data_IF_024963507079
#
_entry.id   IF_024963507079
#
_cell.length_a   1.000
_cell.length_b   1.000
_cell.length_c   1.000
_cell.angle_alpha   90.00
_cell.angle_beta   90.00
_cell.angle_gamma   90.00
#
_symmetry.space_group_name_H-M   'P 1'
#
loop_
_entity.id
_entity.type
_entity.pdbx_description
1 polymer ?
#
# COMPACT_ATOMS: atom_id res chain seq x y z
N UNK A 1 -2.45 19.57 -8.79
CA UNK A 1 -3.24 18.20 -8.48
C UNK A 1 -3.67 17.63 -7.09
N UNK A 2 -4.76 18.14 -6.58
CA UNK A 2 -4.90 17.87 -4.79
C UNK A 2 -4.73 16.51 -4.56
N UNK A 3 -3.56 16.24 -3.63
CA UNK A 3 -3.20 15.34 -2.67
C UNK A 3 -4.75 15.00 -1.85
N UNK A 4 -4.93 13.80 -2.67
CA UNK A 4 -5.87 13.15 -1.65
C UNK A 4 -5.61 12.41 -0.56
N UNK A 5 -4.80 13.04 0.64
CA UNK A 5 -4.06 12.45 1.63
C UNK A 5 -4.93 12.23 3.13
N UNK A 6 -6.53 11.33 2.61
CA UNK A 6 -7.64 11.37 3.35
C UNK A 6 -7.33 9.71 4.15
N UNK A 7 -6.59 10.17 5.11
CA UNK A 7 -7.01 8.53 6.13
C UNK A 7 -7.69 8.45 6.43
N UNK A 8 -7.59 6.68 6.34
CA UNK A 8 -8.96 6.04 6.06
C UNK A 8 -8.63 4.79 7.25
N UNK A 9 -9.98 4.22 7.35
CA UNK A 9 -9.94 3.17 8.48
C UNK A 9 -10.62 2.14 8.20
N UNK A 10 -9.49 0.99 8.56
CA UNK A 10 -9.91 -0.82 7.98
C UNK A 10 -9.51 -1.62 9.71
N UNK A 11 -11.19 -2.03 9.87
CA UNK A 11 -10.59 -3.20 10.84
C UNK A 11 -10.29 -4.77 10.57
N UNK A 12 -9.76 -5.04 11.11
CA UNK A 12 -9.04 -6.35 10.76
C UNK A 12 -8.56 -7.69 11.72
N UNK A 13 -9.42 -8.41 12.00
CA UNK A 13 -9.30 -9.67 12.91
C UNK A 13 -9.36 -8.57 14.48
N UNK A 14 -9.75 -7.86 14.50
CA UNK A 14 -10.03 -7.40 15.94
C UNK A 14 -8.74 -6.29 16.27
N UNK A 15 -8.05 -5.71 15.06
CA UNK A 15 -7.02 -4.85 14.94
C UNK A 15 -7.81 -3.72 14.18
N UNK A 16 -7.71 -2.38 14.89
CA UNK A 16 -7.76 -0.93 14.00
C UNK A 16 -6.93 -0.58 13.29
N UNK A 17 -6.97 -0.50 11.93
CA UNK A 17 -5.30 0.19 11.16
C UNK A 17 -6.28 1.51 10.46
N UNK A 18 -5.52 1.84 10.45
CA UNK A 18 -5.29 3.39 9.36
C UNK A 18 -4.40 3.29 8.38
N UNK A 19 -5.05 3.95 7.07
CA UNK A 19 -4.15 3.60 6.36
C UNK A 19 -4.76 5.25 5.47
N UNK A 20 -3.46 5.17 4.18
CA UNK A 20 -3.06 6.18 3.60
C UNK A 20 -2.49 5.85 2.09
N UNK A 21 -3.01 6.63 0.83
CA UNK A 21 -1.95 6.41 -0.07
C UNK A 21 -1.29 7.30 -0.25
N UNK A 22 -0.40 8.08 -1.05
CA UNK A 22 0.51 8.85 -1.12
C UNK A 22 1.45 8.65 -2.85
N UNK A 23 1.45 9.34 -3.30
CA UNK A 23 2.60 9.21 -4.40
C UNK A 23 3.31 10.53 -3.74
N UNK A 24 4.91 10.16 -4.29
CA UNK A 24 6.30 11.09 -4.05
C UNK A 24 7.09 11.08 -5.40
N UNK A 25 7.64 12.06 -4.99
CA UNK A 25 8.87 12.32 -5.43
C UNK A 25 10.25 12.52 -5.07
N UNK A 26 11.08 13.14 -5.29
CA UNK A 26 11.50 12.21 -6.57
C UNK A 26 12.00 10.71 -6.55
N UNK A 27 11.78 10.26 -7.77
CA UNK A 27 11.99 8.69 -8.23
C UNK A 27 10.40 8.52 -8.11
N UNK A 28 9.23 8.82 -8.58
CA UNK A 28 7.81 8.58 -8.81
C UNK A 28 7.66 7.19 -8.37
N UNK A 29 7.10 7.24 -6.86
CA UNK A 29 6.64 5.97 -6.45
C UNK A 29 4.98 5.94 -5.71
N UNK A 30 4.19 4.89 -5.57
CA UNK A 30 3.25 5.11 -4.56
C UNK A 30 3.35 4.10 -3.83
N UNK A 31 3.15 4.85 -2.58
CA UNK A 31 3.08 4.56 -1.09
C UNK A 31 1.88 4.05 -0.23
N UNK A 32 1.33 3.01 -0.08
CA UNK A 32 0.54 2.42 0.23
C UNK A 32 0.78 2.33 2.21
N UNK A 33 0.82 3.76 3.34
CA UNK A 33 0.88 3.27 4.77
C UNK A 33 -0.32 2.71 5.37
N UNK A 34 0.18 1.87 6.31
CA UNK A 34 -0.61 1.16 7.25
C UNK A 34 -0.24 1.50 8.28
N UNK A 35 -1.11 2.35 9.13
CA UNK A 35 -0.93 2.61 10.77
C UNK A 35 -1.15 1.99 11.71
N UNK A 36 -0.77 1.02 12.46
CA UNK A 36 -1.56 0.45 13.67
C UNK A 36 -2.16 1.62 14.77
N UNK A 37 -3.59 1.03 14.82
CA UNK A 37 -4.36 2.15 15.33
C UNK A 37 -3.88 2.46 16.98
N UNK A 38 -3.51 3.50 17.48
CA UNK A 38 -3.30 3.36 18.99
C UNK A 38 -1.81 3.22 18.79
N UNK A 39 -1.29 3.10 18.40
CA UNK A 39 0.77 2.92 18.23
C UNK A 39 1.39 3.93 17.36
N UNK A 40 2.56 3.92 17.31
CA UNK A 40 3.04 4.86 16.27
C UNK A 40 3.60 3.69 15.44
N UNK A 41 3.27 2.00 15.02
CA UNK A 41 3.91 1.51 14.07
C UNK A 41 4.02 1.49 12.79
N UNK A 42 3.86 1.43 11.82
CA UNK A 42 3.70 1.90 10.34
C UNK A 42 4.16 0.97 9.96
N UNK A 43 3.68 0.39 8.80
CA UNK A 43 4.04 -0.33 7.22
C UNK A 43 3.92 0.36 6.49
N UNK A 44 4.84 0.97 5.50
CA UNK A 44 5.29 1.48 3.88
C UNK A 44 5.10 0.16 3.15
N UNK A 45 4.39 0.17 1.88
CA UNK A 45 3.90 -0.44 0.83
C UNK A 45 4.59 0.08 -0.30
N UNK A 46 5.52 -0.18 -0.80
CA UNK A 46 6.21 1.31 -1.54
C UNK A 46 6.13 0.48 -3.20
N UNK A 47 5.46 0.93 -4.00
CA UNK A 47 5.21 0.47 -5.72
C UNK A 47 6.37 1.84 -6.25
N UNK A 48 7.77 1.42 -6.68
CA UNK A 48 8.18 2.17 -7.67
C UNK A 48 8.19 1.98 -9.28
N UNK A 49 7.93 2.92 -9.30
CA UNK A 49 8.02 2.64 -11.19
C UNK A 49 9.28 2.03 -11.88
N UNK A 50 9.00 1.49 -12.75
CA UNK A 50 10.00 0.75 -13.71
C UNK A 50 9.33 0.22 -14.54
N UNK A 51 10.26 -0.95 -15.33
CA UNK A 51 10.01 -1.41 -16.62
C UNK A 51 8.75 -2.86 -16.08
N UNK A 52 7.95 -2.66 -17.00
CA UNK A 52 6.65 -3.40 -16.94
C UNK A 52 6.13 -3.03 -15.59
N UNK A 53 6.19 -2.32 -14.63
CA UNK A 53 5.54 -1.25 -13.57
C UNK A 53 4.94 -0.26 -13.51
N UNK A 54 4.13 0.14 -13.89
CA UNK A 54 3.44 1.56 -13.72
C UNK A 54 2.44 1.50 -12.72
N UNK A 55 2.83 3.18 -12.15
CA UNK A 55 2.17 3.51 -11.19
C UNK A 55 1.29 5.11 -11.42
N UNK A 56 0.52 5.43 -10.35
CA UNK A 56 -0.18 6.95 -10.77
C UNK A 56 0.74 7.72 -10.74
N UNK A 57 1.08 8.21 -12.05
CA UNK A 57 2.29 9.36 -12.17
C UNK A 57 1.93 10.57 -13.15
N UNK A 58 0.56 10.95 -13.19
CA UNK A 58 -0.11 11.82 -14.27
C UNK A 58 -0.60 11.46 -15.64
N UNK A 59 0.13 10.17 -15.84
CA UNK A 59 -1.27 9.10 -16.92
C UNK A 59 -1.81 8.75 -16.32
N UNK A 60 -1.90 7.53 -15.24
CA UNK A 60 -2.79 6.84 -14.49
C UNK A 60 -3.50 7.52 -13.05
N UNK A 61 -4.60 7.49 -12.71
CA UNK A 61 -5.21 7.73 -11.49
C UNK A 61 -4.06 7.55 -10.68
N UNK A 62 -3.96 8.57 -9.24
CA UNK A 62 -3.12 8.16 -8.31
C UNK A 62 -3.73 7.21 -7.50
N UNK A 63 -2.75 6.34 -6.46
CA UNK A 63 -2.68 5.35 -5.80
C UNK A 63 -2.97 3.89 -6.59
N UNK A 64 -2.84 4.02 -8.03
CA UNK A 64 -2.24 3.04 -9.66
C UNK A 64 -1.31 2.36 -8.67
N UNK A 65 -1.22 0.72 -9.13
CA UNK A 65 -0.28 -0.13 -9.37
C UNK A 65 -0.90 -1.00 -10.23
N UNK A 66 0.11 -1.39 -11.69
CA UNK A 66 -0.16 -2.20 -12.39
C UNK A 66 0.96 -2.86 -12.77
N UNK A 67 1.38 -4.21 -13.69
CA UNK A 67 2.07 -4.82 -13.94
C UNK A 67 1.52 -5.87 -15.33
N UNK A 68 2.10 -6.20 -15.99
CA UNK A 68 1.19 -7.20 -17.66
C UNK A 68 -0.07 -6.43 -17.74
N UNK A 69 -0.99 -7.88 -17.26
CA UNK A 69 -2.57 -7.21 -17.58
C UNK A 69 -3.50 -6.95 -16.26
N UNK A 70 -2.21 -7.05 -15.34
CA UNK A 70 -2.90 -6.82 -13.60
C UNK A 70 -2.86 -5.18 -13.20
N UNK A 71 -3.62 -4.47 -12.43
CA UNK A 71 -3.64 -3.19 -11.72
C UNK A 71 -4.44 -3.68 -10.41
N UNK A 72 -4.07 -2.34 -9.60
CA UNK A 72 -4.67 -2.63 -8.11
C UNK A 72 -4.95 -1.13 -7.80
N UNK A 73 -5.83 -0.53 -6.98
CA UNK A 73 -6.76 0.38 -6.87
C UNK A 73 -5.75 0.72 -5.44
N UNK A 74 -5.16 1.10 -4.96
CA UNK A 74 -4.36 1.15 -3.42
C UNK A 74 -5.86 2.13 -2.69
N UNK A 75 -6.66 2.78 -3.47
CA UNK A 75 -7.72 3.53 -2.87
C UNK A 75 -8.80 2.39 -2.36
N UNK A 76 -9.10 0.97 -2.59
CA UNK A 76 -9.78 0.19 -2.44
C UNK A 76 -9.75 -0.27 -0.99
N UNK A 77 -10.44 -0.61 0.14
CA UNK A 77 -10.39 -0.97 1.51
C UNK A 77 -10.22 -2.44 0.59
N UNK A 78 -10.76 -3.31 -0.24
CA UNK A 78 -10.52 -4.90 -0.09
C UNK A 78 -8.83 -5.22 -0.76
N UNK A 79 -8.74 -4.00 -1.78
CA UNK A 79 -6.98 -4.27 -2.26
C UNK A 79 -6.29 -3.94 -1.08
N UNK A 80 -6.63 -3.18 -0.01
CA UNK A 80 -5.55 -2.58 1.54
C UNK A 80 -5.90 -3.70 1.76
N UNK A 81 -6.92 -4.21 2.21
CA UNK A 81 -7.14 -5.45 3.38
C UNK A 81 -6.23 -6.85 2.58
N UNK A 82 -6.54 -7.14 1.43
CA UNK A 82 -5.26 -7.86 0.63
C UNK A 82 -3.80 -7.80 1.01
N UNK A 83 -3.57 -6.26 0.81
CA UNK A 83 -1.87 -6.19 1.51
C UNK A 83 -1.50 -6.46 2.71
N UNK A 84 -2.31 -6.37 3.90
CA UNK A 84 -2.55 -6.77 5.31
C UNK A 84 -2.77 -7.73 5.44
N UNK A 85 -3.34 -8.64 5.06
CA UNK A 85 -3.26 -9.81 4.93
C UNK A 85 -1.91 -10.86 4.43
N UNK A 86 -1.31 -10.57 3.70
CA UNK A 86 -0.53 -11.06 3.15
C UNK A 86 0.57 -10.33 3.67
N UNK A 87 1.04 -9.14 3.75
CA UNK A 87 1.90 -8.64 4.95
C UNK A 87 1.95 -9.47 6.18
N UNK A 88 0.80 -9.74 6.93
CA UNK A 88 0.70 -10.24 8.26
C UNK A 88 1.22 -12.00 7.85
N UNK A 89 0.34 -12.67 6.87
CA UNK A 89 1.11 -14.09 6.58
C UNK A 89 2.45 -14.16 6.24
N UNK A 90 3.51 -12.71 6.00
CA UNK A 90 4.64 -12.60 5.83
C UNK A 90 5.59 -12.88 6.97
N UNK A 91 5.42 -12.29 8.21
CA UNK A 91 5.16 -11.54 9.09
C UNK A 91 5.94 -9.97 8.88
N UNK A 92 5.40 -9.59 8.31
CA UNK A 92 6.00 -7.56 7.64
C UNK A 92 5.55 -6.63 8.44
N UNK A 93 4.43 -6.97 9.43
CA UNK A 93 3.08 -6.08 10.40
C UNK A 93 4.58 -5.75 11.31
N UNK A 94 4.66 -4.44 11.60
CA UNK A 94 5.71 -4.04 12.58
C UNK A 94 4.78 -4.58 13.85
N UNK A 95 5.85 -4.72 14.79
CA UNK A 95 5.25 -5.66 15.86
C UNK A 95 5.75 -4.49 17.07
N UNK A 96 7.35 -3.65 16.84
CA UNK A 96 7.09 -2.34 18.03
C UNK A 96 7.44 -1.28 17.19
N UNK A 97 6.75 0.13 18.17
CA UNK A 97 6.77 0.98 17.49
C UNK A 97 8.20 1.95 16.67
N UNK A 98 7.67 2.14 14.79
CA UNK A 98 7.96 2.84 14.28
C UNK A 98 7.77 2.33 12.57
N UNK A 99 8.61 2.81 11.80
CA UNK A 99 8.12 2.54 10.41
C UNK A 99 9.29 1.55 9.41
N UNK A 100 8.46 0.56 8.88
CA UNK A 100 9.16 -0.63 8.30
C UNK A 100 8.28 0.02 6.85
N UNK A 101 9.47 -0.21 6.01
CA UNK A 101 9.22 -0.45 4.55
C UNK A 101 9.77 -1.26 3.97
N UNK A 102 8.16 -2.11 2.83
CA UNK A 102 8.67 -2.61 2.36
C UNK A 102 8.36 -3.03 0.68
N UNK A 103 8.74 -3.50 -0.15
CA UNK A 103 8.83 -3.35 -1.78
C UNK A 103 7.38 -4.25 -2.26
N UNK A 104 6.20 -3.38 -2.76
CA UNK A 104 4.79 -3.57 -2.95
C UNK A 104 4.91 -4.24 -4.14
N UNK A 105 5.90 -4.43 -5.07
CA UNK A 105 6.26 -5.56 -6.30
C UNK A 105 6.02 -7.00 -5.77
N UNK A 106 7.02 -6.94 -4.16
CA UNK A 106 7.20 -8.50 -3.93
C UNK A 106 5.60 -8.84 -3.22
N UNK A 107 4.73 -8.64 -3.36
CA UNK A 107 3.34 -8.55 -2.56
C UNK A 107 2.59 -8.79 -3.56
N UNK A 108 2.75 -8.09 -4.90
CA UNK A 108 1.62 -8.05 -5.81
C UNK A 108 0.82 -9.48 -6.37
N UNK A 109 1.65 -10.05 -6.47
CA UNK A 109 1.21 -11.09 -7.44
C UNK A 109 -0.15 -11.80 -6.88
N UNK A 110 0.81 -12.10 -5.51
CA UNK A 110 0.28 -12.90 -4.11
C UNK A 110 -1.23 -12.58 -4.11
N UNK A 111 -1.25 -11.08 -3.72
CA UNK A 111 -2.37 -9.76 -3.65
C UNK A 111 -3.28 -10.18 -4.61
N UNK A 112 -2.94 -9.96 -5.83
CA UNK A 112 -3.51 -10.50 -7.48
C UNK A 112 -4.51 -11.81 -7.51
N UNK A 113 -3.83 -13.27 -7.22
CA UNK A 113 -4.30 -14.60 -7.33
C UNK A 113 -5.34 -14.62 -6.27
N UNK A 114 -5.31 -13.39 -4.98
CA UNK A 114 -6.51 -13.85 -4.06
C UNK A 114 -7.81 -13.02 -3.70
#
# INVERSE_FOLDING_TARGET
MRSNNRIRRLSADGTDWLWSVRHRHPDCREVLSLHRAGTRATLRIVFRAGPGRAIGDGYLPGGTAATGSHHLNLHEPGVVRRFLDEAGARGLLPAEPGDVETDGWALFDAVVAR
#
